data_IF_875841036154
#
_entry.id   IF_875841036154
#
_cell.length_a   1.000
_cell.length_b   1.000
_cell.length_c   1.000
_cell.angle_alpha   90.00
_cell.angle_beta   90.00
_cell.angle_gamma   90.00
#
_symmetry.space_group_name_H-M   'P 1'
#
loop_
_entity.id
_entity.type
_entity.pdbx_description
1 polymer ?
#
# COMPACT_ATOMS: atom_id res chain seq x y z
N UNK A 1 11.07 -33.11 -28.23
CA UNK A 1 11.88 -32.53 -27.00
C UNK A 1 12.34 -30.86 -27.43
N UNK A 2 12.20 -30.35 -29.06
CA UNK A 2 12.71 -29.19 -28.98
C UNK A 2 11.60 -27.70 -29.38
N UNK A 3 10.22 -28.39 -29.77
CA UNK A 3 9.14 -27.94 -29.93
C UNK A 3 8.11 -26.97 -29.02
N UNK A 4 8.20 -28.09 -27.46
CA UNK A 4 8.12 -27.56 -26.36
C UNK A 4 8.36 -26.04 -25.74
N UNK A 5 9.75 -26.46 -25.89
CA UNK A 5 10.89 -25.20 -25.12
C UNK A 5 10.75 -24.12 -26.02
N UNK A 6 10.20 -24.41 -27.11
CA UNK A 6 10.06 -22.64 -27.49
C UNK A 6 8.58 -22.21 -27.56
N UNK A 7 7.46 -23.09 -27.30
CA UNK A 7 6.31 -22.45 -27.37
C UNK A 7 6.49 -21.84 -25.84
N UNK A 8 7.29 -22.76 -24.93
CA UNK A 8 7.35 -22.21 -23.21
C UNK A 8 7.90 -20.37 -23.44
N UNK A 9 8.98 -20.54 -24.18
CA UNK A 9 9.51 -19.48 -24.59
C UNK A 9 8.99 -18.08 -24.70
N UNK A 10 8.15 -18.19 -25.64
CA UNK A 10 7.12 -17.44 -26.66
C UNK A 10 6.20 -17.05 -25.43
N UNK A 11 5.42 -18.23 -24.41
CA UNK A 11 4.72 -17.61 -23.74
C UNK A 11 5.02 -16.81 -22.64
N UNK A 12 6.62 -17.02 -22.18
CA UNK A 12 6.81 -16.50 -21.31
C UNK A 12 7.38 -14.64 -21.56
N UNK A 13 7.92 -14.67 -22.90
CA UNK A 13 8.33 -13.22 -23.93
C UNK A 13 6.68 -12.42 -23.90
N UNK A 14 5.76 -13.19 -24.08
CA UNK A 14 4.39 -12.67 -23.76
C UNK A 14 3.75 -12.04 -22.62
N UNK A 15 4.27 -12.96 -21.73
CA UNK A 15 3.60 -12.47 -20.58
C UNK A 15 4.26 -11.13 -19.59
N UNK A 16 5.65 -11.45 -19.83
CA UNK A 16 6.56 -10.37 -19.79
C UNK A 16 6.13 -8.96 -20.50
N UNK A 17 6.03 -9.28 -21.63
CA UNK A 17 5.48 -7.79 -22.39
C UNK A 17 4.29 -7.41 -22.22
N UNK A 18 3.22 -8.24 -21.78
CA UNK A 18 1.78 -7.56 -20.86
C UNK A 18 1.99 -7.19 -19.71
N UNK A 19 3.42 -7.88 -18.25
CA UNK A 19 3.46 -6.86 -17.46
C UNK A 19 3.97 -5.72 -17.64
N UNK A 20 4.87 -5.40 -18.35
CA UNK A 20 5.63 -3.89 -19.04
C UNK A 20 4.63 -3.26 -18.77
N UNK A 21 3.65 -3.84 -20.22
CA UNK A 21 2.42 -2.52 -20.52
C UNK A 21 1.65 -2.91 -19.33
N UNK A 22 0.93 -3.05 -18.43
CA UNK A 22 0.57 -2.86 -17.34
C UNK A 22 0.83 -2.19 -16.58
N UNK A 23 2.27 -2.26 -16.19
CA UNK A 23 3.18 -1.29 -15.07
C UNK A 23 3.13 0.00 -15.70
N UNK A 24 3.51 -0.04 -16.78
CA UNK A 24 3.44 1.22 -17.23
C UNK A 24 2.43 2.25 -17.63
N UNK A 25 1.11 1.60 -17.57
CA UNK A 25 -0.04 2.54 -17.37
C UNK A 25 -0.34 2.51 -15.92
N UNK A 26 -0.25 1.28 -14.94
CA UNK A 26 0.24 1.61 -13.79
C UNK A 26 0.77 3.47 -13.03
N UNK A 27 2.04 2.65 -13.50
CA UNK A 27 2.79 4.31 -13.39
C UNK A 27 2.41 5.67 -13.85
N UNK A 28 1.26 5.44 -15.03
CA UNK A 28 0.62 7.00 -15.85
C UNK A 28 -0.12 7.22 -14.66
N UNK A 29 -0.97 6.37 -14.29
CA UNK A 29 -2.60 6.45 -13.69
C UNK A 29 -2.06 6.70 -12.08
N UNK A 30 -0.99 6.39 -11.27
CA UNK A 30 -0.47 7.03 -10.03
C UNK A 30 0.52 8.69 -9.96
N UNK A 31 0.48 8.98 -11.35
CA UNK A 31 0.39 10.21 -11.16
C UNK A 31 -0.33 11.32 -11.27
N UNK A 32 -2.13 11.00 -11.07
CA UNK A 32 -2.52 11.22 -10.69
C UNK A 32 -2.87 12.32 -9.00
N UNK A 33 -3.71 13.17 -8.93
CA UNK A 33 -3.83 13.68 -7.74
C UNK A 33 -5.37 12.07 -6.73
N UNK A 34 -4.77 11.76 -5.63
CA UNK A 34 -5.56 11.43 -4.81
C UNK A 34 -5.49 12.42 -3.32
N UNK A 35 -6.91 12.47 -3.32
CA UNK A 35 -7.15 13.60 -2.09
C UNK A 35 -6.99 13.06 -0.59
N UNK A 36 -6.25 13.44 0.68
CA UNK A 36 -6.43 12.56 1.75
C UNK A 36 -7.71 12.19 2.39
N UNK A 37 -7.58 10.93 2.84
CA UNK A 37 -8.44 10.68 3.71
C UNK A 37 -8.36 11.47 5.25
N UNK A 38 -9.51 11.96 5.41
CA UNK A 38 -9.81 12.38 6.84
C UNK A 38 -9.31 11.35 7.79
N UNK A 39 -9.26 9.86 7.60
CA UNK A 39 -9.51 9.01 8.54
C UNK A 39 -7.75 8.98 8.58
N UNK A 40 -7.28 9.31 8.14
CA UNK A 40 -5.65 9.15 8.03
C UNK A 40 -4.40 8.87 6.63
N UNK A 41 -3.38 7.88 6.51
CA UNK A 41 -2.92 7.56 5.74
C UNK A 41 -2.00 6.28 6.19
N UNK A 42 -1.61 5.58 5.37
CA UNK A 42 -0.94 4.18 5.09
C UNK A 42 0.01 4.00 5.03
N UNK A 43 1.73 3.61 5.57
CA UNK A 43 2.88 3.27 5.38
C UNK A 43 2.74 1.37 5.50
N UNK A 44 2.98 1.30 4.23
CA UNK A 44 2.94 -0.41 4.23
C UNK A 44 4.35 -0.97 4.47
N UNK A 45 4.89 -1.83 4.46
CA UNK A 45 6.28 -2.83 4.49
C UNK A 45 6.30 -4.31 4.66
N UNK A 46 7.20 -5.03 4.26
CA UNK A 46 7.40 -6.43 4.90
C UNK A 46 8.10 -6.96 6.00
N UNK A 47 7.62 -7.44 6.93
CA UNK A 47 8.45 -8.05 7.71
C UNK A 47 8.56 -9.86 7.36
N UNK A 48 9.38 -9.62 6.79
CA UNK A 48 10.17 -11.32 6.27
C UNK A 48 10.68 -11.94 7.29
N UNK A 49 11.11 -11.67 8.22
CA UNK A 49 11.13 -12.70 9.24
C UNK A 49 10.22 -13.10 9.57
N UNK A 50 9.02 -12.76 9.80
CA UNK A 50 7.61 -13.68 10.65
C UNK A 50 6.61 -13.69 9.31
N UNK A 51 7.15 -13.81 8.10
CA UNK A 51 6.41 -13.30 7.02
C UNK A 51 4.78 -12.79 7.23
N UNK A 52 4.98 -11.79 7.48
CA UNK A 52 3.77 -10.53 7.44
C UNK A 52 4.12 -9.32 6.60
N UNK A 53 2.88 -8.65 6.50
CA UNK A 53 2.18 -7.83 5.76
C UNK A 53 1.99 -6.86 6.93
N UNK A 54 3.11 -5.40 7.15
CA UNK A 54 2.53 -4.96 8.21
C UNK A 54 1.91 -3.41 7.89
N UNK A 55 1.00 -2.68 8.16
CA UNK A 55 0.66 -1.19 7.66
C UNK A 55 0.27 -0.53 9.20
N UNK A 56 1.04 0.26 8.69
CA UNK A 56 1.20 1.27 9.92
C UNK A 56 0.16 2.65 9.45
N UNK A 57 -0.90 2.71 10.47
CA UNK A 57 -2.03 4.11 9.97
C UNK A 57 -1.43 5.52 10.98
N UNK A 58 -1.57 6.25 10.17
CA UNK A 58 -0.62 7.39 11.12
C UNK A 58 -3.00 8.48 10.63
N UNK A 59 -3.14 8.93 11.70
CA UNK A 59 -4.09 9.83 11.86
C UNK A 59 -3.68 11.38 11.06
N UNK A 60 -4.24 12.08 10.07
CA UNK A 60 -4.27 13.43 9.79
C UNK A 60 -4.69 13.98 10.67
N UNK A 61 -3.82 14.88 11.77
CA UNK A 61 -4.47 15.98 12.39
C UNK A 61 -4.24 17.47 11.34
N UNK A 62 -5.10 17.68 11.11
CA UNK A 62 -4.99 19.41 10.02
C UNK A 62 -5.48 20.55 10.94
N UNK A 63 -3.93 21.16 10.36
CA UNK A 63 -4.47 22.83 11.49
C UNK A 63 -5.43 23.63 10.31
N UNK A 64 -5.84 24.50 10.61
CA UNK A 64 -6.48 25.69 10.11
C UNK A 64 -6.40 26.17 8.78
N UNK A 65 -5.00 25.62 8.23
CA UNK A 65 -4.92 25.70 6.86
C UNK A 65 -5.21 24.60 5.88
N UNK A 66 -5.50 23.66 6.49
CA UNK A 66 -5.49 22.18 5.92
C UNK A 66 -4.25 21.68 5.45
N UNK A 67 -3.01 21.87 6.16
CA UNK A 67 -2.13 20.77 6.63
C UNK A 67 -1.68 19.43 7.61
N UNK A 68 -1.65 18.77 6.92
CA UNK A 68 -0.99 17.88 8.36
C UNK A 68 -0.07 18.31 8.92
N UNK A 69 -0.59 18.12 10.44
CA UNK A 69 0.73 18.68 11.42
C UNK A 69 0.24 17.50 12.44
N UNK A 70 1.55 17.45 13.20
CA UNK A 70 2.14 17.28 14.72
C UNK A 70 1.03 17.16 15.55
N UNK A 71 0.24 15.77 16.32
CA UNK A 71 -0.97 15.90 17.56
C UNK A 71 -0.39 16.51 18.70
N UNK A 72 1.00 16.62 18.66
CA UNK A 72 1.55 16.82 20.44
C UNK A 72 2.04 18.73 20.08
N UNK A 73 2.73 18.59 18.67
CA UNK A 73 3.16 20.07 18.52
C UNK A 73 2.60 20.96 17.71
N UNK A 74 1.46 20.92 17.01
CA UNK A 74 1.05 21.32 15.77
C UNK A 74 1.69 22.00 14.73
N UNK A 75 2.58 21.57 14.47
CA UNK A 75 3.97 21.68 13.75
C UNK A 75 3.11 21.07 12.22
N UNK A 76 4.03 21.47 11.01
CA UNK A 76 3.32 20.88 10.13
C UNK A 76 4.46 19.65 9.65
N UNK A 77 3.65 18.75 9.34
CA UNK A 77 4.72 17.18 8.90
C UNK A 77 4.48 17.56 7.63
N UNK A 78 6.15 17.50 7.13
CA UNK A 78 6.48 18.00 6.31
C UNK A 78 6.63 16.32 5.18
N UNK A 79 5.94 16.20 4.10
CA UNK A 79 6.40 14.88 3.35
C UNK A 79 7.81 14.13 2.89
N UNK A 80 8.89 15.05 3.82
CA UNK A 80 10.46 14.38 3.98
C UNK A 80 10.80 14.97 5.44
N UNK A 81 10.50 14.09 6.19
CA UNK A 81 11.19 14.50 7.54
C UNK A 81 10.73 13.07 8.63
N UNK A 82 11.61 13.07 9.16
CA UNK A 82 11.06 11.82 10.74
C UNK A 82 10.57 12.80 11.70
N UNK A 83 9.51 12.87 11.79
CA UNK A 83 8.69 13.27 12.84
C UNK A 83 8.28 12.06 13.32
N UNK A 84 8.47 11.83 14.63
CA UNK A 84 7.87 10.73 15.75
C UNK A 84 6.23 10.78 15.76
N UNK A 85 5.51 9.91 14.66
CA UNK A 85 3.76 10.23 14.66
C UNK A 85 3.27 9.28 15.82
N UNK A 86 2.55 9.94 16.82
CA UNK A 86 1.78 10.49 17.48
C UNK A 86 0.60 9.57 16.87
N UNK A 87 0.45 8.08 17.68
CA UNK A 87 -1.00 7.35 17.70
C UNK A 87 -0.64 6.37 16.23
N UNK A 88 -0.17 5.64 16.20
CA UNK A 88 0.55 4.56 15.13
C UNK A 88 -0.13 3.83 15.15
N UNK A 89 -1.45 3.06 14.79
CA UNK A 89 -2.10 2.22 14.93
C UNK A 89 -1.37 1.25 13.80
N UNK A 90 -0.71 -0.05 14.43
CA UNK A 90 -0.18 -1.31 13.10
C UNK A 90 -1.33 -2.33 12.86
N UNK A 91 -1.53 -2.37 11.99
CA UNK A 91 -1.61 -3.61 11.18
C UNK A 91 -0.81 -4.25 10.88
N UNK A 92 -1.34 -6.27 11.17
CA UNK A 92 -0.60 -7.19 10.39
C UNK A 92 -1.33 -8.01 10.29
N UNK A 93 -0.88 -8.77 9.05
CA UNK A 93 -1.35 -9.91 8.41
C UNK A 93 -1.18 -10.46 7.39
N UNK A 94 -1.34 -11.51 6.94
CA UNK A 94 -0.23 -12.54 6.45
C UNK A 94 -0.66 -13.04 4.98
N UNK A 95 -1.70 -12.53 4.75
CA UNK A 95 -2.61 -11.81 3.44
C UNK A 95 -3.29 -10.51 3.42
N UNK A 96 -3.41 -10.41 1.82
CA UNK A 96 -4.05 -8.82 1.81
C UNK A 96 -5.74 -9.06 2.61
N UNK A 97 -6.28 -10.27 2.07
CA UNK A 97 -7.76 -10.42 2.59
C UNK A 97 -7.61 -10.10 4.40
N UNK A 98 -6.58 -10.52 4.99
CA UNK A 98 -6.94 -10.60 6.48
C UNK A 98 -6.47 -9.30 6.90
N UNK A 99 -5.55 -8.38 5.85
CA UNK A 99 -5.59 -7.01 6.09
C UNK A 99 -6.70 -6.50 6.22
N UNK A 100 -7.42 -6.85 5.29
CA UNK A 100 -8.87 -5.75 4.56
C UNK A 100 -9.69 -5.68 6.04
N UNK A 101 -9.98 -7.25 6.02
CA UNK A 101 -10.77 -7.82 7.41
C UNK A 101 -10.12 -7.30 8.33
N UNK A 102 -8.76 -7.00 9.28
CA UNK A 102 -8.41 -6.68 10.17
C UNK A 102 -8.75 -4.95 10.19
N UNK A 103 -8.63 -3.79 9.25
CA UNK A 103 -8.88 -2.71 8.88
C UNK A 103 -10.22 -2.26 9.14
N UNK A 104 -11.22 -3.12 8.54
CA UNK A 104 -11.83 -2.36 7.49
C UNK A 104 -13.42 -3.08 8.59
N UNK A 105 -13.06 -5.09 8.91
CA UNK A 105 -14.40 -5.32 9.06
C UNK A 105 -14.47 -5.47 10.57
N UNK A 106 -13.33 -5.71 11.06
CA UNK A 106 -12.98 -6.18 12.40
C UNK A 106 -12.88 -4.94 12.97
N UNK A 107 -12.88 -3.86 13.09
CA UNK A 107 -12.94 -2.04 13.55
C UNK A 107 -13.92 -1.59 13.08
N UNK A 108 -14.35 -1.68 14.51
CA UNK A 108 -15.55 -0.50 15.26
C UNK A 108 -15.16 1.01 14.73
N UNK A 109 -14.01 1.40 14.44
CA UNK A 109 -13.13 2.77 14.33
C UNK A 109 -12.42 2.68 13.03
N UNK A 110 -13.51 2.34 11.87
CA UNK A 110 -12.33 1.77 10.32
C UNK A 110 -11.76 3.34 10.45
N UNK A 111 -10.11 3.38 10.04
CA UNK A 111 -10.19 4.21 9.86
C UNK A 111 -9.45 4.73 8.14
N UNK A 112 -10.18 4.10 7.55
CA UNK A 112 -10.09 4.18 6.45
C UNK A 112 -11.69 4.98 6.49
N UNK A 113 -12.37 6.06 5.33
CA UNK A 113 -13.11 7.03 5.26
C UNK A 113 -13.85 7.22 4.18
N UNK A 114 -12.84 6.85 2.95
CA UNK A 114 -12.93 7.13 1.61
C UNK A 114 -12.89 5.98 0.64
N UNK A 115 -13.97 5.85 -0.10
CA UNK A 115 -13.78 4.31 -1.16
C UNK A 115 -13.05 4.25 -2.29
N UNK A 116 -12.22 5.57 -2.34
CA UNK A 116 -11.38 5.21 -3.14
C UNK A 116 -9.54 4.93 -2.23
N UNK A 117 -10.04 5.34 -1.01
CA UNK A 117 -8.75 4.95 -0.42
C UNK A 117 -8.88 3.67 0.05
N UNK A 118 -9.57 3.16 0.56
CA UNK A 118 -10.24 1.87 0.41
C UNK A 118 -9.72 0.50 -0.89
N UNK A 119 -10.31 1.19 -1.92
CA UNK A 119 -9.87 0.34 -3.06
C UNK A 119 -7.89 0.98 -3.50
N UNK A 120 -7.67 1.43 -2.91
CA UNK A 120 -6.28 2.11 -2.83
C UNK A 120 -5.49 0.86 -2.20
N UNK A 121 -5.61 0.81 -0.65
CA UNK A 121 -4.91 0.02 -0.11
C UNK A 121 -5.50 -1.47 -0.54
N UNK A 122 -6.30 -2.07 -0.66
CA UNK A 122 -6.69 -3.40 -1.42
C UNK A 122 -6.07 -3.38 -2.24
N UNK A 123 -4.96 -2.89 -3.08
CA UNK A 123 -4.18 -3.00 -4.12
C UNK A 123 -3.04 -2.99 -3.50
N UNK A 124 -2.80 -2.44 -2.94
CA UNK A 124 -0.98 -1.87 -2.06
C UNK A 124 -0.83 -3.57 -1.30
N UNK A 125 -2.29 -3.72 -0.60
CA UNK A 125 -2.02 -5.06 -0.03
C UNK A 125 -1.92 -6.27 -0.67
N UNK A 126 -2.50 -6.76 -2.10
CA UNK A 126 -2.23 -7.59 -2.81
C UNK A 126 -0.69 -7.49 -3.57
N UNK A 127 -0.06 -6.16 -3.48
CA UNK A 127 1.33 -6.12 -3.80
C UNK A 127 2.02 -6.45 -3.26
N UNK A 128 2.17 -6.11 -1.71
CA UNK A 128 2.43 -6.28 -0.80
C UNK A 128 2.75 -8.26 -0.34
N UNK A 129 1.38 -8.78 -0.57
CA UNK A 129 1.19 -10.08 -0.62
C UNK A 129 2.09 -11.02 -1.70
N UNK A 130 1.89 -10.37 -3.02
CA UNK A 130 3.05 -10.92 -3.67
C UNK A 130 3.91 -11.05 -3.73
N UNK A 131 4.38 -9.57 -3.66
CA UNK A 131 5.93 -9.52 -2.91
C UNK A 131 6.60 -10.75 -1.82
N UNK A 132 5.55 -10.75 -1.04
CA UNK A 132 5.86 -11.54 0.15
C UNK A 132 6.18 -12.92 -0.48
N UNK A 133 5.09 -13.54 -1.58
CA UNK A 133 5.01 -14.83 -1.53
C UNK A 133 6.52 -15.26 -2.80
N UNK A 134 6.85 -13.63 -3.63
CA UNK A 134 7.49 -13.95 -4.25
C UNK A 134 9.47 -13.67 -3.79
N UNK A 135 9.46 -13.29 -2.90
CA UNK A 135 10.72 -12.66 -2.41
C UNK A 135 10.91 -11.91 -2.75
N UNK A 136 9.86 -10.53 -3.59
CA UNK A 136 10.50 -9.90 -4.84
C UNK A 136 10.32 -8.15 -3.59
N UNK A 137 11.20 -7.18 -4.06
CA UNK A 137 10.68 -6.01 -3.34
C UNK A 137 9.74 -5.18 -3.90
N UNK A 138 8.98 -5.21 -2.05
CA UNK A 138 7.47 -4.22 -2.26
C UNK A 138 8.13 -2.30 -2.44
N UNK A 139 7.28 -2.36 -3.38
CA UNK A 139 7.33 -0.51 -3.07
C UNK A 139 5.81 0.18 -3.20
N UNK A 140 5.94 0.82 -2.30
CA UNK A 140 3.98 1.11 -2.21
C UNK A 140 4.35 2.28 -3.22
N UNK A 141 2.82 2.66 -4.01
CA UNK A 141 2.69 3.40 -5.24
C UNK A 141 2.49 4.90 -4.37
#
# INVERSE_FOLDING_TARGET
>A
MCTLSLVNFYLQKMMNQLAKTIKQLDDQLSKRPIDLDPGGYFIIYLDRENELICAKHFTNIINEKGLAVDPETGEVIAARGKTNRTAETLFTGRSAKELCVKVIEDNENCPITMLDHAAYLGREFMKAEIALIQGTEYIQD
#
